data_IF_741281964498
#
_entry.id   IF_741281964498
#
_cell.length_a   1.000
_cell.length_b   1.000
_cell.length_c   1.000
_cell.angle_alpha   90.00
_cell.angle_beta   90.00
_cell.angle_gamma   90.00
#
_symmetry.space_group_name_H-M   'P 1'
#
loop_
_entity.id
_entity.type
_entity.pdbx_description
1 polymer ?
#
# COMPACT_ATOMS: atom_id res chain seq x y z
N UNK A 1 21.00 -5.48 18.11
CA UNK A 1 20.76 -6.07 17.38
C UNK A 1 19.58 -7.73 18.00
N UNK A 2 20.34 -7.77 19.53
CA UNK A 2 19.78 -8.75 20.38
C UNK A 2 18.57 -8.61 20.86
N UNK A 3 17.89 -7.40 20.95
CA UNK A 3 16.10 -7.03 21.00
C UNK A 3 15.42 -7.87 20.60
N UNK A 4 15.70 -7.75 19.16
CA UNK A 4 15.09 -7.73 17.92
C UNK A 4 15.00 -9.09 17.43
N UNK A 5 16.37 -9.71 17.22
CA UNK A 5 16.61 -11.24 16.91
C UNK A 5 15.88 -11.83 18.41
N UNK A 6 15.33 -11.39 19.49
CA UNK A 6 14.57 -12.28 20.60
C UNK A 6 13.24 -11.42 20.48
N UNK A 7 12.63 -10.52 19.73
CA UNK A 7 11.34 -10.29 19.45
C UNK A 7 11.08 -10.99 17.99
N UNK A 8 11.88 -11.15 17.45
CA UNK A 8 11.46 -11.79 15.59
C UNK A 8 11.06 -13.48 16.44
N UNK A 9 12.15 -13.92 16.97
CA UNK A 9 11.77 -15.47 17.68
C UNK A 9 10.19 -15.75 18.27
N UNK A 10 10.22 -14.47 19.36
CA UNK A 10 8.63 -14.27 19.88
C UNK A 10 7.62 -14.34 18.31
N UNK A 11 7.94 -13.41 17.65
CA UNK A 11 6.91 -13.80 16.52
C UNK A 11 6.61 -14.61 15.44
N UNK A 12 8.10 -15.42 15.17
CA UNK A 12 7.96 -16.27 14.34
C UNK A 12 7.06 -17.42 15.09
N UNK A 13 7.82 -17.80 16.64
CA UNK A 13 6.89 -18.46 17.29
C UNK A 13 5.40 -18.74 17.32
N UNK A 14 4.91 -18.09 17.59
CA UNK A 14 3.72 -17.57 17.49
C UNK A 14 2.47 -17.13 16.75
N UNK A 15 3.16 -16.84 15.19
CA UNK A 15 2.30 -15.99 14.12
C UNK A 15 1.44 -14.95 13.97
N UNK A 16 2.52 -13.91 14.95
CA UNK A 16 2.27 -12.90 15.19
C UNK A 16 1.50 -11.69 14.09
N UNK A 17 0.41 -11.39 14.40
CA UNK A 17 -0.50 -10.26 13.18
C UNK A 17 0.32 -8.83 13.61
N UNK A 18 0.98 -7.91 12.70
CA UNK A 18 1.39 -6.94 13.18
C UNK A 18 1.04 -5.79 12.29
N UNK A 19 0.70 -4.69 12.67
CA UNK A 19 0.72 -3.43 12.29
C UNK A 19 1.86 -2.41 12.41
N UNK A 20 2.24 -1.81 11.57
CA UNK A 20 3.41 -0.59 10.95
C UNK A 20 2.76 0.09 11.45
N UNK A 21 3.39 1.08 12.30
CA UNK A 21 2.71 2.64 12.35
C UNK A 21 3.98 3.63 12.25
N UNK A 22 4.54 3.77 11.07
CA UNK A 22 4.98 4.75 10.49
C UNK A 22 5.05 6.01 10.52
N UNK A 23 3.76 6.53 9.90
CA UNK A 23 3.59 7.59 9.61
C UNK A 23 2.65 8.49 11.42
N UNK A 24 3.17 9.47 11.56
CA UNK A 24 3.31 10.45 12.36
C UNK A 24 2.16 11.41 12.06
N UNK A 25 1.22 12.43 12.68
CA UNK A 25 0.49 13.28 12.70
C UNK A 25 1.02 14.42 12.24
N UNK A 26 2.07 14.30 12.25
CA UNK A 26 3.44 15.45 11.46
C UNK A 26 2.67 17.53 11.35
N UNK A 27 1.76 17.15 12.39
CA UNK A 27 1.41 19.03 12.56
C UNK A 27 1.80 19.74 11.10
N UNK A 28 1.92 21.22 10.98
CA UNK A 28 2.76 21.68 10.22
C UNK A 28 3.69 21.06 9.26
N UNK A 29 3.52 20.99 8.14
CA UNK A 29 4.48 20.03 7.22
C UNK A 29 5.68 20.74 6.47
N UNK A 30 5.54 22.14 6.70
CA UNK A 30 6.76 22.79 6.06
C UNK A 30 7.89 22.80 7.69
N UNK A 31 7.26 22.24 8.93
CA UNK A 31 8.38 22.26 10.06
C UNK A 31 8.58 21.12 10.37
N UNK A 32 9.75 20.56 11.12
CA UNK A 32 10.44 19.41 11.52
C UNK A 32 9.85 19.15 12.58
N UNK A 33 9.86 18.17 13.41
CA UNK A 33 9.61 17.22 14.88
C UNK A 33 9.58 18.40 16.25
N UNK A 34 10.80 18.44 15.89
CA UNK A 34 11.48 19.75 17.34
C UNK A 34 10.74 21.43 17.43
N UNK A 35 9.83 21.67 15.82
CA UNK A 35 10.06 22.68 15.40
C UNK A 35 8.23 23.13 15.43
N UNK A 36 7.40 21.81 15.74
CA UNK A 36 5.90 21.61 15.65
C UNK A 36 5.73 22.70 17.06
N UNK A 37 4.94 22.89 16.76
CA UNK A 37 4.08 23.73 18.44
C UNK A 37 3.34 23.24 19.17
N UNK A 38 3.09 21.91 18.92
CA UNK A 38 2.93 20.96 19.94
C UNK A 38 3.83 19.75 19.33
N UNK A 39 4.72 19.09 20.23
CA UNK A 39 5.75 18.48 20.47
C UNK A 39 5.07 16.84 20.00
N UNK A 40 3.51 16.30 20.60
CA UNK A 40 2.94 15.43 20.81
C UNK A 40 2.40 14.80 18.97
N UNK A 41 2.47 16.21 18.27
CA UNK A 41 2.55 15.84 16.67
C UNK A 41 3.28 14.95 15.50
N UNK A 42 4.63 14.51 16.76
CA UNK A 42 5.00 13.15 16.34
C UNK A 42 5.27 12.55 18.19
N UNK A 43 5.54 11.13 17.59
CA UNK A 43 5.88 10.05 18.57
C UNK A 43 7.28 10.30 19.04
N UNK A 44 7.56 10.43 19.91
CA UNK A 44 8.31 10.49 20.81
C UNK A 44 8.55 10.10 22.20
N UNK A 45 9.64 9.63 22.50
CA UNK A 45 9.94 9.29 24.40
C UNK A 45 10.19 11.21 24.66
N UNK A 46 8.96 10.52 26.41
CA UNK A 46 8.98 12.04 27.15
C UNK A 46 9.46 11.16 28.24
N UNK A 47 9.76 10.35 28.81
CA UNK A 47 10.88 10.14 29.90
C UNK A 47 11.84 8.65 29.71
N UNK A 48 13.25 8.84 30.28
CA UNK A 48 13.34 7.85 30.27
C UNK A 48 13.90 6.92 31.45
N UNK A 49 13.32 5.88 31.92
CA UNK A 49 13.47 4.90 33.24
C UNK A 49 14.36 3.66 33.43
N UNK A 50 14.77 3.35 33.94
CA UNK A 50 15.87 2.15 34.41
C UNK A 50 15.03 0.94 33.76
N UNK A 51 13.75 0.91 33.55
CA UNK A 51 13.18 -0.88 33.52
C UNK A 51 12.71 -0.49 31.69
N UNK A 52 12.62 0.78 31.19
CA UNK A 52 12.40 1.09 29.66
C UNK A 52 12.09 3.15 29.26
N UNK A 53 10.95 3.28 28.45
CA UNK A 53 10.94 4.54 28.08
C UNK A 53 9.23 4.94 28.56
N UNK A 54 8.50 5.91 28.72
CA UNK A 54 7.79 6.46 28.02
C UNK A 54 7.58 6.91 26.79
N UNK A 55 6.55 6.96 26.14
CA UNK A 55 6.19 7.91 24.86
C UNK A 55 5.01 7.85 24.72
N UNK A 56 5.20 9.45 23.76
CA UNK A 56 3.67 9.91 23.89
C UNK A 56 3.62 10.60 22.13
N UNK A 57 2.43 10.62 21.62
CA UNK A 57 2.41 11.16 20.17
C UNK A 57 1.28 10.41 19.46
N UNK A 58 0.97 10.80 18.11
CA UNK A 58 0.09 10.19 17.36
C UNK A 58 0.63 9.26 16.11
N UNK A 59 0.41 8.09 15.51
CA UNK A 59 0.76 7.65 14.23
C UNK A 59 -1.02 8.09 13.24
N UNK A 60 -1.01 8.26 12.32
CA UNK A 60 -2.19 8.14 11.17
C UNK A 60 -2.07 7.13 10.35
N UNK A 61 -2.88 6.88 9.67
CA UNK A 61 -3.38 5.93 8.54
C UNK A 61 -2.35 4.57 8.83
N UNK A 62 -2.67 4.06 9.59
CA UNK A 62 -2.61 2.37 10.36
C UNK A 62 -3.55 1.66 9.88
N UNK A 63 -3.13 0.76 8.83
CA UNK A 63 -4.14 -0.26 8.55
C UNK A 63 -3.75 -1.55 9.21
N UNK A 64 -4.43 -2.17 9.77
CA UNK A 64 -5.01 -3.36 10.62
C UNK A 64 -4.74 -3.17 11.82
N UNK A 65 -4.57 -1.98 12.88
CA UNK A 65 -4.80 -2.16 14.24
C UNK A 65 -5.63 -2.35 14.79
N UNK A 66 -6.87 -2.82 14.98
CA UNK A 66 -7.68 -3.13 15.74
C UNK A 66 -7.56 -5.22 15.34
N UNK A 67 -7.27 -5.50 14.68
CA UNK A 67 -7.19 -6.97 14.42
C UNK A 67 -5.72 -7.12 14.48
N UNK A 68 -4.71 -6.72 14.86
CA UNK A 68 -3.05 -7.16 15.08
C UNK A 68 -2.69 -7.47 16.72
N UNK A 69 -1.91 -8.56 16.79
CA UNK A 69 -1.51 -8.36 17.94
C UNK A 69 -0.54 -7.64 18.32
N UNK A 70 0.28 -6.85 17.62
CA UNK A 70 1.47 -6.26 18.13
C UNK A 70 1.42 -5.12 16.81
N UNK A 71 1.82 -3.78 17.79
CA UNK A 71 2.25 -2.51 16.65
C UNK A 71 3.68 -2.30 16.60
N UNK A 72 4.06 -2.35 15.82
CA UNK A 72 5.68 -1.53 15.35
C UNK A 72 5.73 -0.62 14.98
N UNK A 73 6.29 0.46 16.11
CA UNK A 73 6.40 1.69 15.52
C UNK A 73 7.49 2.10 14.93
N UNK A 74 7.89 3.01 13.96
CA UNK A 74 9.23 3.25 13.36
C UNK A 74 8.88 5.10 13.29
N UNK A 75 10.35 5.36 13.41
CA UNK A 75 10.19 7.09 12.62
C UNK A 75 9.75 6.86 11.30
N UNK A 76 8.79 8.34 10.88
CA UNK A 76 8.22 8.15 9.68
C UNK A 76 9.38 9.15 8.47
N UNK A 77 10.35 10.02 9.33
CA UNK A 77 11.79 10.67 8.27
C UNK A 77 12.54 10.12 8.73
N UNK A 78 13.83 10.74 8.02
CA UNK A 78 14.96 11.41 8.27
C UNK A 78 15.07 12.12 9.89
N UNK A 79 15.12 12.27 10.77
CA UNK A 79 15.44 12.90 12.41
C UNK A 79 16.98 13.65 12.08
N UNK A 80 17.23 14.94 13.03
CA UNK A 80 18.25 15.46 13.03
C UNK A 80 19.07 15.41 14.71
N UNK A 81 19.73 15.99 14.90
CA UNK A 81 19.91 16.33 16.53
C UNK A 81 19.26 16.78 17.67
N UNK A 82 18.94 17.43 16.97
CA UNK A 82 18.02 18.08 17.70
C UNK A 82 16.28 17.43 17.53
N UNK A 83 15.92 16.32 16.85
CA UNK A 83 15.12 15.62 16.75
C UNK A 83 14.98 13.95 17.68
N UNK A 84 16.71 13.88 18.27
CA UNK A 84 16.62 12.88 19.15
C UNK A 84 15.64 11.69 19.67
N UNK A 85 14.77 12.70 20.27
CA UNK A 85 13.85 12.33 21.44
C UNK A 85 12.17 11.39 20.15
N UNK A 86 12.53 11.74 19.12
CA UNK A 86 11.37 11.74 17.78
C UNK A 86 12.13 10.18 17.15
N UNK A 87 13.25 9.72 17.29
CA UNK A 87 14.15 9.04 16.61
C UNK A 87 13.66 7.24 17.79
N UNK A 88 12.54 7.22 17.85
CA UNK A 88 12.58 5.70 18.62
C UNK A 88 11.96 4.94 17.77
N UNK A 89 12.13 3.43 18.01
CA UNK A 89 11.37 2.67 17.00
C UNK A 89 11.28 1.46 18.09
N UNK A 90 10.40 1.09 18.28
CA UNK A 90 9.68 -0.25 19.33
C UNK A 90 8.41 -0.69 19.24
N UNK A 91 8.62 -2.16 19.88
CA UNK A 91 6.97 -2.73 19.59
C UNK A 91 5.96 -2.81 20.96
N UNK A 92 4.77 -2.80 20.70
CA UNK A 92 3.75 -2.51 21.91
C UNK A 92 2.78 -3.65 21.36
N UNK A 93 2.42 -4.37 22.39
CA UNK A 93 0.62 -4.76 22.35
C UNK A 93 -0.08 -3.87 21.22
N UNK A 94 -0.54 -4.90 20.68
CA UNK A 94 -2.23 -3.59 20.20
C UNK A 94 -3.00 -3.31 21.40
N UNK A 95 -3.15 -4.01 22.75
CA UNK A 95 -4.45 -3.29 23.77
C UNK A 95 -3.20 -2.59 24.53
N UNK A 96 -2.56 -2.42 24.66
CA UNK A 96 -0.96 -2.10 26.21
C UNK A 96 -1.93 -0.78 26.12
N UNK A 97 -1.40 -0.78 27.56
CA UNK A 97 -2.13 0.66 28.57
C UNK A 97 -1.48 1.57 28.17
N UNK A 98 -2.46 2.53 27.55
CA UNK A 98 -2.39 4.06 26.69
C UNK A 98 -2.08 4.27 25.24
N UNK A 99 -2.34 2.93 24.71
CA UNK A 99 -2.64 2.63 23.23
C UNK A 99 -4.26 3.01 23.22
N UNK A 100 -4.74 3.91 22.23
CA UNK A 100 -6.13 4.15 21.82
C UNK A 100 -5.62 4.39 20.55
N UNK A 101 -6.89 3.16 19.89
CA UNK A 101 -7.30 3.20 18.44
C UNK A 101 -8.87 4.27 18.20
N UNK A 102 -8.17 5.37 17.55
CA UNK A 102 -9.55 5.59 16.73
C UNK A 102 -9.74 5.52 15.47
N UNK A 103 -10.45 4.07 15.27
CA UNK A 103 -10.74 3.09 13.91
C UNK A 103 -11.83 3.56 13.34
N UNK A 104 -11.88 3.81 11.61
CA UNK A 104 -12.48 3.94 10.43
C UNK A 104 -12.82 2.57 10.06
N UNK A 105 -13.89 1.85 9.87
CA UNK A 105 -13.91 0.77 9.10
C UNK A 105 -14.56 1.41 7.71
N UNK A 106 -13.57 0.40 6.90
CA UNK A 106 -14.58 0.11 5.25
C UNK A 106 -14.93 -0.84 5.26
N UNK A 107 -16.33 -1.29 4.83
CA UNK A 107 -16.78 -2.87 4.91
C UNK A 107 -17.80 -2.39 4.13
N UNK A 108 -18.69 -3.61 3.23
CA UNK A 108 -19.81 -3.86 2.67
C UNK A 108 -21.04 -3.89 3.51
N UNK A 109 -22.41 -3.67 3.24
CA UNK A 109 -23.29 -4.24 3.22
C UNK A 109 -23.78 -5.23 3.29
N UNK A 110 -24.11 -5.99 4.24
CA UNK A 110 -24.52 -8.00 4.42
C UNK A 110 -25.47 -7.71 3.57
N UNK A 111 -25.17 -9.37 2.93
CA UNK A 111 -26.08 -9.18 1.92
C UNK A 111 -27.00 -10.88 2.18
N UNK A 112 -28.44 -10.71 1.87
CA UNK A 112 -29.14 -11.78 2.17
C UNK A 112 -29.44 -13.07 1.33
N UNK A 113 -29.57 -13.10 -0.09
CA UNK A 113 -30.21 -13.95 -0.68
C UNK A 113 -28.94 -13.86 -1.91
N UNK A 114 -28.00 -12.95 -2.25
CA UNK A 114 -26.98 -12.40 -3.40
C UNK A 114 -25.79 -13.10 -2.70
N UNK A 115 -25.57 -13.59 -1.68
CA UNK A 115 -24.47 -14.19 -0.81
C UNK A 115 -23.25 -13.85 -1.74
N UNK A 116 -22.03 -13.57 -1.27
CA UNK A 116 -20.99 -13.56 -1.94
C UNK A 116 -19.32 -13.40 -1.02
N UNK A 117 -18.09 -13.76 -1.57
CA UNK A 117 -17.37 -13.60 -0.43
C UNK A 117 -16.68 -12.37 -0.11
N UNK A 118 -16.63 -11.69 -1.03
CA UNK A 118 -16.72 -9.97 -1.13
C UNK A 118 -17.38 -9.27 0.48
N UNK A 119 -18.70 -9.70 0.13
CA UNK A 119 -19.23 -9.35 1.32
C UNK A 119 -19.20 -9.48 2.53
N UNK A 120 -18.48 -10.48 3.12
CA UNK A 120 -17.65 -10.66 4.47
C UNK A 120 -16.31 -9.79 3.97
N UNK A 121 -15.58 -9.58 3.52
CA UNK A 121 -14.43 -8.49 3.37
C UNK A 121 -14.46 -7.12 3.64
N UNK A 122 -13.78 -6.66 4.88
CA UNK A 122 -13.70 -5.43 4.82
C UNK A 122 -11.94 -5.21 5.84
N UNK A 123 -11.50 -3.42 5.88
CA UNK A 123 -10.79 -3.39 6.21
C UNK A 123 -10.61 -2.21 7.24
N UNK A 124 -9.58 -1.99 8.06
CA UNK A 124 -10.11 -0.70 8.94
C UNK A 124 -8.40 -0.08 9.19
N UNK A 125 -8.67 1.24 8.89
CA UNK A 125 -7.36 2.31 9.76
C UNK A 125 -7.86 2.70 11.00
N UNK A 126 -6.73 2.90 11.36
CA UNK A 126 -6.78 3.58 12.74
C UNK A 126 -5.49 4.85 12.75
N UNK A 127 -6.25 6.04 13.77
CA UNK A 127 -5.14 6.60 14.27
C UNK A 127 -4.89 6.32 15.43
N UNK A 128 -3.79 5.95 15.82
CA UNK A 128 -3.01 5.40 17.19
C UNK A 128 -2.50 6.17 18.18
N UNK A 129 -3.31 6.43 19.12
CA UNK A 129 -2.56 7.76 20.28
C UNK A 129 -2.00 6.46 21.70
N UNK A 130 -0.44 7.21 21.58
CA UNK A 130 -0.07 6.76 22.85
C UNK A 130 0.01 7.82 23.56
N UNK A 131 -0.94 7.56 24.95
CA UNK A 131 -1.05 8.50 25.78
C UNK A 131 -0.17 7.93 26.80
N UNK A 132 1.18 8.20 27.03
CA UNK A 132 2.49 7.84 28.29
C UNK A 132 2.39 6.40 28.07
N UNK A 133 2.64 6.07 26.81
CA UNK A 133 2.76 4.27 26.76
C UNK A 133 3.84 4.26 27.55
N UNK A 134 4.64 2.86 28.80
CA UNK A 134 4.93 2.40 28.84
C UNK A 134 5.75 1.45 27.84
N UNK A 135 7.13 1.83 27.45
CA UNK A 135 7.65 0.52 26.96
C UNK A 135 8.79 0.10 27.34
N UNK A 136 9.18 -1.91 27.54
CA UNK A 136 10.06 -2.13 28.46
C UNK A 136 11.24 -2.18 27.36
N UNK A 137 12.45 -2.25 28.32
CA UNK A 137 13.45 -1.44 27.01
C UNK A 137 13.68 -3.20 26.00
N UNK A 138 13.48 -4.19 26.20
CA UNK A 138 13.09 -5.72 25.62
C UNK A 138 12.49 -5.23 24.40
N UNK A 139 11.58 -4.30 24.30
CA UNK A 139 11.22 -4.13 22.92
C UNK A 139 11.51 -3.16 22.62
N UNK A 140 12.11 -1.90 23.18
CA UNK A 140 13.05 -0.80 22.49
C UNK A 140 14.40 -0.98 21.62
N UNK A 141 14.09 -0.71 20.09
CA UNK A 141 15.07 -1.38 19.51
C UNK A 141 16.06 -0.23 18.72
N UNK A 142 15.18 1.14 18.82
CA UNK A 142 16.03 2.63 18.58
C UNK A 142 15.67 3.64 19.31
N UNK A 143 16.45 4.89 20.32
CA UNK A 143 16.15 5.29 21.19
C UNK A 143 17.00 6.68 21.06
N UNK A 144 16.89 7.53 20.02
CA UNK A 144 17.57 8.67 20.11
C UNK A 144 19.36 8.15 19.04
N UNK A 145 19.26 7.26 18.06
CA UNK A 145 20.05 7.56 17.06
C UNK A 145 19.47 7.96 15.74
N UNK A 146 20.01 9.21 16.21
CA UNK A 146 18.56 9.86 15.02
C UNK A 146 19.28 9.82 13.08
N UNK A 147 20.87 9.39 13.67
CA UNK A 147 21.19 9.09 11.94
C UNK A 147 20.79 8.24 11.51
N UNK A 148 20.52 7.06 12.24
CA UNK A 148 19.49 6.03 11.63
C UNK A 148 18.16 6.06 10.93
N UNK A 149 17.59 6.38 11.73
CA UNK A 149 15.89 7.32 10.92
C UNK A 149 15.80 7.10 9.72
N UNK A 150 16.77 7.85 9.01
CA UNK A 150 16.32 7.87 7.50
C UNK A 150 16.68 6.79 6.95
N UNK A 151 17.32 6.00 7.45
CA UNK A 151 17.94 4.49 6.52
C UNK A 151 16.29 3.16 7.04
N UNK A 152 15.91 3.46 8.70
CA UNK A 152 14.74 2.89 9.13
C UNK A 152 13.59 3.35 8.26
N UNK A 153 13.42 4.72 8.16
CA UNK A 153 12.31 4.60 7.30
C UNK A 153 12.32 4.41 5.75
N UNK A 154 13.33 4.67 5.09
CA UNK A 154 13.37 4.36 3.73
C UNK A 154 13.40 2.78 3.28
N UNK A 155 14.13 2.38 4.37
CA UNK A 155 14.05 0.56 4.47
C UNK A 155 12.54 0.05 4.14
N UNK A 156 11.73 0.36 5.19
CA UNK A 156 10.48 0.09 5.71
C UNK A 156 9.84 0.51 4.67
N UNK A 157 9.74 1.45 3.83
CA UNK A 157 9.29 2.32 2.79
C UNK A 157 9.83 1.04 1.56
N UNK A 158 10.35 0.67 1.29
CA UNK A 158 11.26 0.09 0.03
C UNK A 158 10.90 -1.15 0.14
N UNK A 159 10.78 -1.79 1.37
CA UNK A 159 9.95 -3.92 1.67
C UNK A 159 8.59 -3.26 1.32
N UNK A 160 7.61 -2.25 1.51
CA UNK A 160 6.80 -1.93 1.48
C UNK A 160 6.19 -2.04 -0.06
N UNK A 161 6.99 -0.78 -0.61
CA UNK A 161 6.94 -0.80 -1.85
C UNK A 161 6.70 -2.41 -3.17
N UNK A 162 7.93 -3.12 -2.56
CA UNK A 162 8.29 -4.04 -3.21
C UNK A 162 6.90 -5.34 -2.73
N UNK A 163 6.58 -5.08 -1.56
CA UNK A 163 5.01 -6.26 -1.38
C UNK A 163 3.96 -5.20 -2.21
N UNK A 164 4.14 -4.59 -2.91
CA UNK A 164 2.94 -3.85 -3.73
C UNK A 164 2.95 -4.18 -4.75
N UNK A 165 4.36 -4.62 -5.51
CA UNK A 165 4.68 -5.06 -7.07
C UNK A 165 3.77 -6.48 -6.69
N UNK A 166 3.10 -7.25 -5.61
CA UNK A 166 2.61 -8.06 -5.61
C UNK A 166 1.23 -7.92 -5.71
N UNK A 167 0.92 -7.26 -4.72
CA UNK A 167 -0.82 -6.71 -4.26
C UNK A 167 -1.43 -5.98 -5.37
N UNK A 168 -0.87 -5.32 -5.72
CA UNK A 168 -0.95 -4.29 -6.82
C UNK A 168 -1.60 -4.89 -8.39
N UNK A 169 -0.91 -5.61 -8.88
CA UNK A 169 -1.67 -6.40 -9.57
C UNK A 169 -2.57 -7.53 -9.62
N UNK A 170 -2.85 -7.80 -8.60
CA UNK A 170 -3.98 -8.84 -7.86
C UNK A 170 -5.21 -7.68 -7.95
N UNK A 171 -4.80 -6.57 -7.86
CA UNK A 171 -5.96 -5.55 -8.14
C UNK A 171 -6.39 -5.38 -9.56
N UNK A 172 -5.53 -5.08 -10.32
CA UNK A 172 -5.42 -5.36 -12.01
C UNK A 172 -6.37 -6.48 -12.37
N UNK A 173 -6.22 -7.90 -11.78
CA UNK A 173 -6.97 -8.89 -12.33
C UNK A 173 -8.41 -9.09 -11.47
N UNK A 174 -8.87 -8.55 -10.76
CA UNK A 174 -9.84 -8.10 -9.98
C UNK A 174 -10.63 -6.89 -11.07
N UNK A 175 -10.22 -6.28 -11.49
CA UNK A 175 -10.77 -5.21 -12.24
C UNK A 175 -11.08 -5.52 -13.53
N UNK A 176 -9.63 -6.45 -14.11
CA UNK A 176 -10.06 -6.59 -15.25
C UNK A 176 -10.99 -7.92 -16.14
N UNK A 177 -10.62 -8.92 -15.07
CA UNK A 177 -11.55 -9.83 -14.60
C UNK A 177 -13.47 -9.31 -14.45
N UNK A 178 -13.43 -8.35 -13.33
CA UNK A 178 -14.44 -8.04 -13.63
C UNK A 178 -14.63 -6.76 -15.02
N UNK A 179 -14.23 -6.68 -15.37
CA UNK A 179 -14.55 -5.80 -17.05
C UNK A 179 -14.93 -7.16 -17.93
N UNK A 180 -14.25 -7.97 -17.85
CA UNK A 180 -14.40 -9.24 -18.74
C UNK A 180 -16.21 -9.62 -18.41
N UNK A 181 -16.27 -10.16 -17.17
CA UNK A 181 -17.75 -10.35 -16.73
C UNK A 181 -18.63 -9.15 -17.14
N UNK A 182 -18.46 -8.11 -16.93
CA UNK A 182 -19.12 -7.12 -17.78
C UNK A 182 -19.73 -6.89 -19.30
N UNK A 183 -18.52 -7.48 -19.99
CA UNK A 183 -18.55 -7.73 -21.62
C UNK A 183 -19.33 -8.91 -21.82
N UNK A 184 -19.20 -10.12 -20.96
CA UNK A 184 -19.99 -10.94 -20.98
C UNK A 184 -21.41 -10.69 -20.76
N UNK A 185 -21.92 -10.14 -19.85
CA UNK A 185 -23.23 -9.77 -19.28
C UNK A 185 -24.34 -8.70 -20.23
N UNK A 186 -22.79 -7.84 -21.24
CA UNK A 186 -23.63 -6.85 -21.88
C UNK A 186 -23.11 -7.95 -23.58
N UNK A 187 -23.11 -9.25 -23.82
CA UNK A 187 -23.10 -9.45 -24.74
C UNK A 187 -22.08 -8.82 -26.26
N UNK A 188 -20.93 -8.01 -25.38
CA UNK A 188 -20.03 -7.25 -26.32
C UNK A 188 -18.39 -7.93 -26.16
N UNK A 189 -18.46 -9.08 -25.78
CA UNK A 189 -16.72 -9.78 -25.77
C UNK A 189 -15.81 -9.61 -26.76
N UNK A 190 -16.82 -9.58 -28.02
CA UNK A 190 -15.28 -9.67 -29.46
C UNK A 190 -15.61 -8.51 -29.40
N UNK A 191 -16.02 -7.28 -29.33
CA UNK A 191 -15.53 -5.57 -29.42
C UNK A 191 -14.34 -5.45 -29.36
N UNK A 192 -14.16 -5.06 -30.07
CA UNK A 192 -12.45 -4.54 -30.38
C UNK A 192 -12.17 -3.78 -29.39
N UNK A 193 -12.83 -2.57 -28.72
CA UNK A 193 -12.98 -1.67 -27.52
C UNK A 193 -12.65 -2.74 -26.38
N UNK A 194 -13.24 -3.37 -26.10
CA UNK A 194 -13.19 -4.21 -24.71
C UNK A 194 -11.87 -5.01 -24.84
N UNK A 195 -11.41 -5.63 -26.35
CA UNK A 195 -9.88 -6.41 -26.13
C UNK A 195 -9.27 -5.34 -25.90
N UNK A 196 -9.03 -4.46 -26.24
CA UNK A 196 -8.52 -3.30 -26.06
C UNK A 196 -8.09 -2.64 -24.67
N UNK A 197 -9.17 -2.76 -24.06
CA UNK A 197 -9.60 -2.24 -22.35
C UNK A 197 -8.68 -3.17 -21.13
N UNK A 198 -9.67 -4.67 -22.06
CA UNK A 198 -8.58 -5.83 -21.10
C UNK A 198 -6.81 -6.24 -21.82
N UNK A 199 -6.77 -6.06 -22.60
CA UNK A 199 -5.40 -5.95 -22.78
C UNK A 199 -4.06 -4.58 -21.94
N UNK A 200 -4.89 -3.34 -21.72
CA UNK A 200 -4.35 -2.51 -20.36
C UNK A 200 -4.50 -2.86 -18.94
N UNK A 201 -4.76 -3.59 -18.81
CA UNK A 201 -5.38 -4.30 -17.57
C UNK A 201 -4.17 -5.17 -17.44
N UNK A 202 -3.74 -6.16 -18.19
CA UNK A 202 -3.17 -7.53 -18.86
C UNK A 202 -1.76 -7.48 -18.27
N UNK A 203 -1.41 -6.18 -19.18
CA UNK A 203 -0.31 -5.09 -19.77
C UNK A 203 0.47 -4.53 -18.44
N UNK A 204 -0.42 -3.83 -17.31
CA UNK A 204 -0.15 -3.29 -16.24
C UNK A 204 -0.03 -4.33 -15.41
N UNK A 205 -0.85 -4.94 -14.85
CA UNK A 205 -0.66 -6.08 -13.99
C UNK A 205 0.64 -7.03 -13.70
N UNK A 206 0.88 -7.30 -15.35
CA UNK A 206 2.15 -8.15 -15.81
C UNK A 206 3.53 -7.18 -15.63
N UNK A 207 3.25 -6.05 -16.18
CA UNK A 207 4.63 -4.93 -16.03
C UNK A 207 4.95 -4.73 -14.34
N UNK A 208 3.59 -4.37 -13.99
CA UNK A 208 4.18 -4.07 -12.03
C UNK A 208 4.48 -5.16 -11.24
N UNK A 209 4.39 -7.09 -11.40
CA UNK A 209 4.67 -7.72 -11.39
C UNK A 209 5.90 -8.46 -11.54
N UNK A 210 6.24 -7.94 -12.90
CA UNK A 210 7.71 -8.27 -13.22
C UNK A 210 8.43 -7.15 -12.31
N UNK A 211 7.98 -5.92 -12.62
CA UNK A 211 9.47 -5.61 -11.74
C UNK A 211 9.60 -5.83 -9.76
N UNK A 212 8.46 -6.20 -9.72
CA UNK A 212 8.29 -6.93 -8.32
C UNK A 212 9.85 -8.12 -8.89
N UNK A 213 9.27 -8.83 -9.58
CA UNK A 213 10.14 -10.26 -9.77
C UNK A 213 11.75 -9.92 -9.64
N UNK A 214 12.08 -8.95 -10.90
CA UNK A 214 13.23 -8.37 -11.15
C UNK A 214 13.58 -7.29 -9.64
N UNK A 215 13.34 -6.64 -8.76
CA UNK A 215 13.52 -6.74 -7.69
C UNK A 215 13.95 -7.71 -6.36
N UNK A 216 13.25 -8.66 -6.87
CA UNK A 216 13.85 -9.44 -5.73
C UNK A 216 15.11 -9.85 -6.32
N UNK A 217 14.94 -10.00 -7.71
CA UNK A 217 16.39 -11.10 -8.37
C UNK A 217 17.48 -10.51 -8.07
N UNK A 218 17.96 -9.09 -8.30
CA UNK A 218 18.48 -7.89 -8.57
C UNK A 218 19.05 -7.50 -6.43
N UNK A 219 18.15 -8.10 -5.71
CA UNK A 219 18.38 -7.60 -4.35
C UNK A 219 19.64 -8.05 -4.30
N UNK A 220 20.12 -7.16 -3.00
CA UNK A 220 21.61 -7.07 -2.72
C UNK A 220 21.30 -7.93 -1.02
N UNK A 221 22.33 -8.37 -0.84
CA UNK A 221 22.15 -9.29 0.95
C UNK A 221 23.21 -8.00 1.92
N UNK A 222 22.24 -7.40 2.81
CA UNK A 222 22.76 -6.60 3.76
C UNK A 222 23.79 -7.06 4.88
N UNK A 223 24.81 -6.97 5.38
CA UNK A 223 25.64 -7.16 6.51
C UNK A 223 24.77 -7.79 7.47
N UNK A 224 23.19 -7.55 7.95
CA UNK A 224 22.48 -8.41 8.90
C UNK A 224 22.33 -9.86 8.17
N UNK A 225 22.47 -10.03 7.15
CA UNK A 225 21.91 -11.07 6.06
C UNK A 225 20.77 -11.31 5.61
N UNK A 226 19.82 -10.29 5.98
CA UNK A 226 18.43 -9.89 4.62
C UNK A 226 19.20 -9.27 3.83
N UNK A 227 18.43 -10.04 2.89
CA UNK A 227 17.98 -9.23 1.23
C UNK A 227 16.67 -8.20 0.76
N UNK A 228 18.03 -7.49 0.41
CA UNK A 228 17.33 -5.62 0.40
C UNK A 228 16.67 -5.57 -1.30
N UNK A 229 15.41 -5.74 -1.34
CA UNK A 229 15.11 -5.25 -2.56
C UNK A 229 15.64 -4.29 -3.53
N UNK A 230 15.95 -4.09 -4.70
CA UNK A 230 16.56 -3.61 -5.82
C UNK A 230 15.40 -2.21 -5.30
N UNK A 231 15.61 -1.31 -4.89
CA UNK A 231 14.79 0.21 -5.00
C UNK A 231 14.57 0.68 -6.82
N UNK A 232 15.14 0.73 -7.39
CA UNK A 232 14.88 1.40 -8.74
C UNK A 232 13.87 0.23 -9.25
N UNK A 233 13.85 -1.16 -9.60
CA UNK A 233 12.52 -1.66 -10.05
C UNK A 233 11.30 -1.74 -8.80
N UNK A 234 11.43 -1.70 -7.40
CA UNK A 234 10.60 -1.64 -6.57
C UNK A 234 9.57 -0.58 -6.48
N UNK A 235 10.21 0.74 -6.77
CA UNK A 235 9.51 1.84 -6.86
C UNK A 235 8.88 1.64 -8.21
N UNK A 236 9.71 1.72 -9.53
CA UNK A 236 9.10 1.71 -10.69
C UNK A 236 8.11 1.26 -11.30
N UNK A 237 7.66 -0.39 -10.81
CA UNK A 237 6.77 -1.16 -10.38
C UNK A 237 5.27 -0.31 -9.41
N UNK A 238 5.55 0.40 -8.17
CA UNK A 238 5.11 0.40 -7.44
C UNK A 238 4.24 1.88 -7.73
N UNK A 239 5.60 2.71 -8.30
CA UNK A 239 4.50 4.12 -9.26
C UNK A 239 4.20 4.18 -10.36
N UNK A 240 3.96 2.80 -11.45
CA UNK A 240 3.08 2.45 -12.63
C UNK A 240 1.92 2.52 -12.16
N UNK A 241 1.49 1.67 -11.01
CA UNK A 241 0.28 0.72 -10.21
C UNK A 241 -0.77 1.93 -9.66
N UNK A 242 0.41 3.05 -8.63
CA UNK A 242 -0.41 4.24 -8.04
C UNK A 242 -0.32 4.93 -9.08
N UNK A 243 -0.20 5.70 -10.32
CA UNK A 243 -0.47 6.53 -11.45
C UNK A 243 -1.67 5.88 -12.15
N UNK A 244 -1.81 4.54 -12.32
CA UNK A 244 -2.66 4.42 -13.44
C UNK A 244 -3.78 3.50 -12.61
N UNK A 245 -4.01 3.42 -11.37
CA UNK A 245 -5.22 2.80 -10.71
C UNK A 245 -6.31 4.06 -10.93
N UNK A 246 -6.72 4.98 -11.19
CA UNK A 246 -7.89 5.37 -11.46
C UNK A 246 -8.14 5.28 -12.46
N UNK A 247 -7.24 5.01 -13.84
CA UNK A 247 -7.50 5.13 -15.25
C UNK A 247 -8.07 3.33 -15.39
N UNK A 248 -7.16 2.51 -14.36
CA UNK A 248 -7.89 1.03 -14.36
C UNK A 248 -9.80 1.30 -14.02
N UNK A 249 -9.66 1.94 -13.15
CA UNK A 249 -11.40 2.28 -12.68
C UNK A 249 -12.25 2.82 -13.52
N UNK A 250 -11.71 4.04 -14.84
CA UNK A 250 -12.28 4.72 -15.80
C UNK A 250 -12.21 3.49 -16.68
N UNK A 251 -11.22 2.53 -16.93
CA UNK A 251 -11.71 1.05 -17.99
C UNK A 251 -13.03 0.38 -17.80
N UNK A 252 -13.05 -0.13 -16.24
CA UNK A 252 -13.83 -0.76 -15.87
C UNK A 252 -15.79 -0.28 -15.87
N UNK A 253 -15.59 1.43 -15.57
CA UNK A 253 -17.15 2.17 -15.47
C UNK A 253 -17.11 2.18 -16.95
N UNK A 254 -16.62 2.71 -17.59
CA UNK A 254 -16.65 2.81 -19.30
C UNK A 254 -17.16 1.70 -19.74
N UNK A 255 -16.51 -0.14 -19.50
CA UNK A 255 -17.60 -0.93 -19.80
C UNK A 255 -18.91 -1.29 -19.28
N UNK A 256 -18.96 -0.83 -17.88
CA UNK A 256 -20.03 -1.41 -17.28
C UNK A 256 -21.27 -0.61 -16.90
N UNK A 257 -21.49 0.93 -17.45
CA UNK A 257 -21.99 1.98 -17.55
C UNK A 257 -22.67 2.32 -16.35
N UNK A 258 -23.86 2.75 -16.81
CA UNK A 258 -24.67 3.47 -15.18
C UNK A 258 -25.24 2.58 -14.46
N UNK A 259 -25.49 1.08 -14.82
CA UNK A 259 -25.71 0.16 -13.88
C UNK A 259 -24.65 -0.15 -12.57
N UNK A 260 -23.72 0.17 -13.03
CA UNK A 260 -22.78 0.12 -11.80
C UNK A 260 -22.49 1.15 -10.45
N UNK A 261 -23.88 2.09 -10.58
CA UNK A 261 -24.10 2.97 -9.58
C UNK A 261 -25.68 2.66 -9.40
N UNK A 262 -26.74 2.21 -10.25
CA UNK A 262 -28.05 2.00 -10.21
C UNK A 262 -28.55 0.86 -10.05
N UNK A 263 -27.70 -0.23 -9.87
CA UNK A 263 -28.34 -2.07 -9.39
C UNK A 263 -29.48 -1.47 -8.39
N UNK A 264 -30.86 -2.45 -8.91
CA UNK A 264 -31.75 -2.18 -8.16
C UNK A 264 -31.05 -3.74 -6.71
N UNK A 265 -31.72 -2.99 -5.14
CA UNK A 265 -31.39 -4.12 -4.40
C UNK A 265 -31.86 -5.19 -4.39
N UNK A 266 -30.85 -6.21 -3.95
CA UNK A 266 -31.82 -8.01 -4.14
C UNK A 266 -32.87 -7.57 -3.37
N UNK A 267 -33.57 -6.75 -2.40
CA UNK A 267 -34.76 -6.61 -1.89
C UNK A 267 -35.76 -6.48 -3.10
N UNK A 268 -35.84 -5.62 -3.89
CA UNK A 268 -36.34 -5.53 -4.98
C UNK A 268 -36.34 -6.67 -5.92
N UNK A 269 -35.37 -7.12 -6.36
CA UNK A 269 -34.96 -8.19 -7.60
C UNK A 269 -35.66 -9.30 -7.38
N UNK A 270 -35.42 -9.94 -5.73
CA UNK A 270 -36.85 -11.12 -5.73
C UNK A 270 -38.44 -10.63 -4.52
N UNK A 271 -38.87 -9.47 -4.61
CA UNK A 271 -39.73 -8.84 -4.38
C UNK A 271 -41.15 -9.63 -4.67
N UNK A 272 -42.02 -9.96 -4.32
CA UNK A 272 -43.92 -10.60 -5.06
C UNK A 272 -44.07 -9.35 -6.48
N UNK A 273 -43.93 -8.05 -5.55
CA UNK A 273 -44.45 -7.21 -6.74
C UNK A 273 -43.66 -7.15 -7.72
N UNK A 274 -42.68 -6.73 -7.62
CA UNK A 274 -41.38 -5.91 -8.82
C UNK A 274 -40.39 -7.21 -9.31
N UNK A 275 -40.62 -8.16 -8.59
CA UNK A 275 -39.12 -9.43 -8.85
C UNK A 275 -39.43 -10.18 -10.36
N UNK A 276 -40.22 -10.06 -10.83
CA UNK A 276 -40.85 -10.57 -12.36
C UNK A 276 -40.72 -9.65 -13.08
N UNK A 277 -40.61 -8.49 -13.10
CA UNK A 277 -40.45 -7.32 -13.91
C UNK A 277 -38.52 -6.91 -13.88
N UNK A 278 -38.28 -6.98 -12.79
CA UNK A 278 -36.86 -6.45 -12.48
C UNK A 278 -36.10 -7.59 -13.15
N UNK A 279 -36.43 -8.92 -13.02
CA UNK A 279 -35.90 -9.91 -13.58
C UNK A 279 -35.91 -9.85 -15.35
N UNK A 280 -37.31 -9.23 -15.92
CA UNK A 280 -37.15 -9.08 -17.36
C UNK A 280 -36.81 -8.33 -17.91
N UNK A 281 -36.41 -6.83 -16.64
CA UNK A 281 -35.83 -5.67 -17.48
C UNK A 281 -33.97 -5.52 -17.26
N UNK A 282 -33.71 -6.23 -16.30
CA UNK A 282 -32.30 -6.57 -16.27
C UNK A 282 -32.06 -7.29 -17.27
N UNK A 283 -32.22 -8.22 -17.72
CA UNK A 283 -32.24 -9.31 -18.94
C UNK A 283 -31.28 -8.29 -20.09
N UNK A 284 -30.05 -8.77 -20.35
CA UNK A 284 -29.11 -8.56 -21.01
C UNK A 284 -28.41 -9.59 -22.31
N UNK A 285 -27.55 -10.20 -22.27
CA UNK A 285 -27.04 -11.37 -22.78
C UNK A 285 -28.07 -12.74 -22.95
N UNK A 286 -28.56 -13.22 -23.29
CA UNK A 286 -29.82 -14.23 -23.91
C UNK A 286 -29.01 -15.44 -23.13
N UNK A 287 -27.49 -15.72 -23.10
CA UNK A 287 -26.74 -16.37 -22.63
C UNK A 287 -26.53 -16.90 -21.09
N UNK A 288 -26.94 -15.80 -20.24
CA UNK A 288 -26.60 -15.52 -18.83
C UNK A 288 -28.17 -15.08 -18.25
N UNK A 289 -28.55 -15.64 -16.98
CA UNK A 289 -29.82 -15.38 -16.13
C UNK A 289 -29.45 -13.94 -15.99
N UNK A 290 -30.63 -13.26 -15.79
CA UNK A 290 -30.54 -11.85 -14.96
C UNK A 290 -30.24 -11.82 -13.28
N UNK A 291 -30.13 -13.03 -12.84
CA UNK A 291 -29.16 -12.81 -11.38
C UNK A 291 -27.95 -13.18 -11.59
N UNK A 292 -27.55 -13.47 -12.73
CA UNK A 292 -25.60 -13.71 -12.87
C UNK A 292 -25.49 -12.18 -13.45
N UNK A 293 -26.01 -11.61 -14.30
CA UNK A 293 -26.22 -9.68 -14.87
C UNK A 293 -25.94 -9.45 -13.27
N UNK A 294 -26.41 -9.60 -12.47
CA UNK A 294 -27.07 -8.54 -10.85
C UNK A 294 -25.59 -9.13 -9.73
N UNK A 295 -25.71 -10.40 -9.95
CA UNK A 295 -24.38 -10.88 -9.21
C UNK A 295 -22.84 -9.66 -9.54
N UNK A 296 -22.62 -10.10 -10.57
CA UNK A 296 -21.89 -9.02 -11.79
C UNK A 296 -21.80 -7.45 -11.03
N UNK A 297 -22.45 -6.97 -12.02
CA UNK A 297 -23.64 -5.37 -11.37
C UNK A 297 -23.03 -5.57 -10.00
N UNK A 298 -23.44 -6.05 -8.78
CA UNK A 298 -23.13 -6.23 -7.60
C UNK A 298 -21.98 -5.97 -7.26
N UNK A 299 -20.99 -6.62 -7.76
CA UNK A 299 -19.99 -6.97 -7.76
C UNK A 299 -18.84 -5.55 -8.09
N UNK A 300 -19.51 -4.91 -9.37
CA UNK A 300 -19.15 -3.35 -9.51
C UNK A 300 -19.13 -2.34 -8.85
N UNK A 301 -20.45 -2.71 -8.25
CA UNK A 301 -21.03 -1.41 -7.22
C UNK A 301 -20.26 -1.31 -6.07
N UNK A 302 -19.90 -2.89 -5.40
CA UNK A 302 -18.94 -3.10 -4.40
C UNK A 302 -17.62 -2.47 -4.69
N UNK A 303 -17.07 -2.75 -5.49
CA UNK A 303 -15.57 -2.46 -6.24
C UNK A 303 -15.22 -0.79 -6.56
N UNK A 304 -16.07 -0.21 -7.09
CA UNK A 304 -16.55 1.01 -7.71
C UNK A 304 -17.31 2.03 -6.72
N UNK A 305 -18.41 1.62 -6.81
CA UNK A 305 -19.44 2.53 -5.85
C UNK A 305 -20.00 2.39 -4.36
N UNK A 306 -18.64 2.37 -3.66
CA UNK A 306 -19.07 1.51 -2.16
C UNK A 306 -17.78 2.79 -1.25
N UNK A 307 -17.97 2.51 -0.29
CA UNK A 307 -17.08 2.98 1.02
C UNK A 307 -15.94 1.98 0.77
N UNK A 308 -16.26 0.90 0.61
CA UNK A 308 -14.89 0.25 0.43
C UNK A 308 -14.20 0.45 -1.00
N UNK A 309 -14.63 1.14 -1.95
CA UNK A 309 -14.26 1.31 -3.05
C UNK A 309 -13.57 2.56 -3.18
N UNK A 310 -14.13 3.57 -2.61
CA UNK A 310 -13.21 4.59 -2.32
C UNK A 310 -11.94 4.39 -1.52
N UNK A 311 -11.90 3.45 -0.62
CA UNK A 311 -10.68 2.74 0.51
C UNK A 311 -10.14 2.58 -0.29
N UNK A 312 -10.35 1.81 -1.45
CA UNK A 312 -9.36 0.74 -2.77
C UNK A 312 -8.78 1.55 -3.49
N UNK A 313 -8.95 2.74 -4.13
CA UNK A 313 -8.62 3.73 -4.95
C UNK A 313 -8.07 4.62 -4.12
N UNK A 314 -7.88 5.35 -3.18
CA UNK A 314 -6.97 5.54 -2.25
C UNK A 314 -5.81 5.53 -1.99
N UNK A 315 -6.13 4.04 -1.04
CA UNK A 315 -5.20 3.24 -0.61
C UNK A 315 -4.25 2.54 -2.55
N UNK A 316 -4.72 2.57 -3.47
CA UNK A 316 -4.12 2.41 -4.36
C UNK A 316 -3.17 3.25 -5.32
N UNK A 317 -3.55 4.38 -4.71
CA UNK A 317 -2.43 5.84 -5.19
C UNK A 317 -1.65 5.85 -3.78
N UNK A 318 -1.71 5.64 -3.07
CA UNK A 318 -1.09 6.26 -1.42
C UNK A 318 -0.69 5.27 -0.28
N UNK A 319 -0.98 3.76 -0.57
CA UNK A 319 -0.68 2.97 0.58
C UNK A 319 0.81 2.62 0.67
N UNK A 320 2.16 2.78 -0.37
CA UNK A 320 3.20 2.57 -0.55
C UNK A 320 4.05 4.24 -0.56
N UNK A 321 2.75 5.27 -0.04
CA UNK A 321 3.75 6.69 -0.23
C UNK A 321 3.30 7.10 -1.60
N UNK A 322 3.24 8.35 -1.73
CA UNK A 322 2.64 9.11 -2.92
C UNK A 322 3.50 8.69 -4.36
N UNK A 323 3.34 9.21 -5.32
CA UNK A 323 4.01 8.37 -6.83
C UNK A 323 5.07 9.17 -6.64
N UNK A 324 5.07 10.83 -6.21
CA UNK A 324 6.08 11.51 -6.14
C UNK A 324 7.50 10.80 -5.14
N UNK A 325 6.99 10.11 -4.03
CA UNK A 325 7.91 9.58 -3.32
C UNK A 325 8.73 8.86 -3.64
N UNK A 326 8.52 7.82 -4.96
CA UNK A 326 9.03 6.61 -6.02
C UNK A 326 9.68 7.52 -6.82
N UNK A 327 9.28 8.82 -7.31
CA UNK A 327 9.58 9.80 -8.44
C UNK A 327 11.00 10.32 -7.68
N UNK A 328 11.18 10.24 -6.77
CA UNK A 328 12.22 11.11 -5.83
C UNK A 328 13.48 9.91 -5.40
N UNK A 329 12.86 8.84 -4.99
CA UNK A 329 13.73 7.17 -5.02
C UNK A 329 14.05 6.71 -6.31
N UNK A 330 13.50 7.27 -6.86
CA UNK A 330 14.13 6.57 -8.48
C UNK A 330 15.45 7.70 -8.59
N UNK A 331 15.03 8.62 -8.48
CA UNK A 331 15.98 9.89 -9.17
C UNK A 331 17.14 10.13 -8.01
N UNK A 332 17.21 9.38 -6.95
CA UNK A 332 18.10 9.43 -5.90
C UNK A 332 19.29 8.01 -6.17
N UNK A 333 18.33 6.89 -6.67
CA UNK A 333 18.67 5.66 -6.79
C UNK A 333 19.66 5.40 -8.18
N UNK A 334 19.25 6.06 -9.01
CA UNK A 334 20.26 5.81 -10.17
C UNK A 334 20.86 7.18 -11.22
N UNK A 335 21.90 6.64 -11.93
CA UNK A 335 22.88 7.20 -11.79
C UNK A 335 22.93 7.75 -13.57
N UNK A 336 22.31 9.03 -13.37
CA UNK A 336 21.92 9.69 -14.26
C UNK A 336 23.91 10.37 -15.16
N UNK A 337 24.81 10.37 -14.22
CA UNK A 337 26.13 10.56 -14.65
C UNK A 337 26.49 9.22 -15.75
N UNK A 338 26.54 7.89 -15.81
CA UNK A 338 26.36 6.86 -16.42
C UNK A 338 25.34 7.18 -17.30
N UNK A 339 24.03 7.70 -17.60
CA UNK A 339 23.33 7.79 -18.51
C UNK A 339 23.83 9.13 -19.60
N UNK A 340 24.35 9.96 -19.06
CA UNK A 340 25.40 10.88 -20.09
C UNK A 340 26.19 10.88 -20.45
N UNK A 341 27.16 9.61 -19.99
CA UNK A 341 28.68 9.41 -20.10
C UNK A 341 27.94 8.40 -22.17
N UNK A 342 26.99 7.13 -21.74
CA UNK A 342 26.90 7.16 -22.86
C UNK A 342 26.41 8.25 -23.85
N UNK A 343 25.73 8.94 -23.60
CA UNK A 343 25.29 9.85 -24.54
C UNK A 343 26.67 11.05 -25.15
N UNK A 344 27.42 11.42 -24.78
CA UNK A 344 28.06 11.90 -24.41
C UNK A 344 29.30 11.28 -25.30
N UNK A 345 29.74 10.18 -25.25
CA UNK A 345 30.27 9.01 -26.48
C UNK A 345 29.78 9.31 -27.54
N UNK A 346 28.48 8.94 -27.89
CA UNK A 346 27.39 8.72 -28.91
C UNK A 346 27.56 9.96 -29.58
N UNK A 347 27.42 11.55 -28.94
CA UNK A 347 27.81 12.63 -29.57
C UNK A 347 29.25 13.01 -30.07
N UNK A 348 30.18 11.91 -29.92
CA UNK A 348 31.71 12.71 -29.69
C UNK A 348 32.52 13.23 -29.04
N UNK A 349 31.56 13.56 -27.63
CA UNK A 349 31.91 14.76 -26.75
C UNK A 349 33.21 14.17 -26.02
N UNK A 350 32.97 13.19 -25.81
CA UNK A 350 33.74 11.83 -25.10
C UNK A 350 34.29 10.76 -26.41
N UNK A 351 35.65 10.41 -26.17
CA UNK A 351 36.08 9.30 -27.36
C UNK A 351 35.70 8.15 -26.81
N UNK A 352 36.47 8.39 -25.50
CA UNK A 352 36.14 6.87 -24.27
C UNK A 352 35.00 6.61 -24.39
N UNK A 353 35.17 4.78 -24.97
CA UNK A 353 33.59 3.80 -24.39
C UNK A 353 33.22 3.51 -22.91
N UNK A 354 32.18 4.25 -22.38
CA UNK A 354 31.85 3.93 -21.06
C UNK A 354 31.90 3.07 -20.66
N UNK A 355 32.44 1.83 -19.97
CA UNK A 355 31.95 0.49 -19.58
C UNK A 355 30.61 0.68 -18.62
N UNK A 356 29.79 0.61 -18.79
CA UNK A 356 28.72 0.78 -17.93
C UNK A 356 27.65 -0.29 -18.65
N UNK A 357 27.43 -1.35 -17.48
CA UNK A 357 26.09 -2.23 -17.49
C UNK A 357 25.00 -1.42 -16.87
N UNK A 358 24.09 -2.00 -17.59
CA UNK A 358 22.67 -1.42 -17.05
C UNK A 358 22.63 -1.47 -15.36
N UNK A 359 23.09 -2.66 -15.19
CA UNK A 359 23.11 -2.60 -13.54
C UNK A 359 23.85 -2.17 -12.44
N UNK A 360 24.54 -1.60 -12.84
CA UNK A 360 25.69 -0.27 -12.60
C UNK A 360 24.79 0.64 -12.49
N UNK A 361 23.98 1.23 -13.29
CA UNK A 361 23.15 2.47 -13.35
C UNK A 361 22.34 2.30 -11.95
N UNK A 362 22.35 1.29 -10.97
CA UNK A 362 21.82 1.47 -9.55
C UNK A 362 22.51 2.01 -8.63
N UNK A 363 22.54 3.04 -8.05
CA UNK A 363 23.39 3.74 -6.90
C UNK A 363 22.58 3.16 -5.73
N UNK A 364 23.00 2.49 -4.61
CA UNK A 364 21.98 2.33 -3.44
C UNK A 364 22.06 3.12 -2.67
N UNK A 365 21.46 4.33 -2.77
CA UNK A 365 21.52 5.36 -2.03
C UNK A 365 21.60 4.70 -0.36
N UNK A 366 20.72 3.78 0.37
CA UNK A 366 20.26 3.27 1.30
C UNK A 366 21.78 2.42 1.78
N UNK A 367 22.58 3.12 2.30
CA UNK A 367 24.12 2.74 2.90
C UNK A 367 23.17 1.24 3.45
N UNK A 368 23.47 0.20 2.73
CA UNK A 368 23.19 -1.46 3.51
C UNK A 368 24.43 -1.72 4.17
N UNK A 369 25.57 -0.73 4.38
CA UNK A 369 27.08 -1.20 4.85
C UNK A 369 27.01 -0.86 6.49
#
# INVERSE_FOLDING_TARGET
YGRFIKYLKYWQENDIVGACAQTDAKGDRSKRPHDQADPDLYVHVVERKGDGIIVRGAKQSITIPPYSDEIVVLPTRAMREDDKDYAVAFAVPGDADGVKLVTRPAFLRKRQKLDAPIAHTGVSDSMIIFDNVFVPWERVFMCGEWELSRNLALLFALFHRHSYTGCKPAVSDILGGSSALVAECNGIERATHVREKLSKFIGLAELVYAAGVASAQFAKKSPSGTYVPDPVYANAGRRLAGENIYHEYDLLIDLAGGLAATLPPEGDFYSEETGNLVDKYMARNPKVSSEYVHRTFRLIENIACSGIAGWLQIAGMHGGGSPVMETIAIMTDYDIRGMKDVAKYLAGINKELPRIRHEDLVDYYIDID
#
